data_IF_029939699423
#
_entry.id   IF_029939699423
#
_cell.length_a   1.000
_cell.length_b   1.000
_cell.length_c   1.000
_cell.angle_alpha   90.00
_cell.angle_beta   90.00
_cell.angle_gamma   90.00
#
_symmetry.space_group_name_H-M   'P 1'
#
loop_
_entity.id
_entity.type
_entity.pdbx_description
1 polymer ?
#
# COMPACT_ATOMS: atom_id res chain seq x y z
N UNK A 1 -10.53 21.27 1.92
CA UNK A 1 -9.26 20.72 2.61
C UNK A 1 -9.96 20.44 4.33
N UNK A 2 -9.89 19.02 4.74
CA UNK A 2 -10.42 18.47 5.53
C UNK A 2 -10.05 18.57 6.92
N UNK A 3 -10.83 19.09 8.08
CA UNK A 3 -10.29 19.07 9.21
C UNK A 3 -10.04 17.67 10.03
N UNK A 4 -8.95 17.24 10.30
CA UNK A 4 -8.43 15.75 11.14
C UNK A 4 -8.46 16.43 12.80
N UNK A 5 -8.94 15.31 13.71
CA UNK A 5 -9.31 15.55 14.81
C UNK A 5 -8.51 14.51 15.79
N UNK A 6 -7.48 15.20 16.63
CA UNK A 6 -6.36 14.57 17.19
C UNK A 6 -7.42 14.39 18.73
N UNK A 7 -6.86 12.62 18.79
CA UNK A 7 -7.90 11.96 19.54
C UNK A 7 -6.51 10.96 20.82
N UNK A 8 -6.99 10.86 21.88
CA UNK A 8 -6.36 9.98 22.87
C UNK A 8 -6.31 8.35 22.52
N UNK A 9 -5.69 7.74 21.90
CA UNK A 9 -5.55 6.36 21.80
C UNK A 9 -4.77 5.42 22.72
N UNK A 10 -5.24 4.70 23.50
CA UNK A 10 -4.32 4.52 24.97
C UNK A 10 -4.19 5.24 25.48
N UNK A 11 -2.37 5.21 25.70
CA UNK A 11 -1.40 6.29 26.42
C UNK A 11 -1.17 7.45 25.36
N UNK A 12 -1.39 7.61 24.26
CA UNK A 12 -0.70 8.00 23.13
C UNK A 12 -1.82 9.25 22.89
N UNK A 13 -1.45 10.09 21.96
CA UNK A 13 -2.16 11.11 20.80
C UNK A 13 -1.98 10.51 19.42
N UNK A 14 -3.01 10.18 18.75
CA UNK A 14 -3.28 10.01 17.32
C UNK A 14 -4.64 10.57 16.42
N UNK A 15 -4.43 10.42 15.32
CA UNK A 15 -5.12 11.20 14.23
C UNK A 15 -5.91 9.87 13.71
N UNK A 16 -7.42 10.37 13.03
CA UNK A 16 -8.25 9.56 12.14
C UNK A 16 -7.69 10.01 10.92
N UNK A 17 -6.69 9.02 9.71
CA UNK A 17 -6.88 9.07 8.46
C UNK A 17 -7.29 8.55 7.50
N UNK A 18 -7.99 9.31 6.51
CA UNK A 18 -8.77 9.24 5.83
C UNK A 18 -8.30 7.91 5.07
N UNK A 19 -8.92 6.98 4.60
CA UNK A 19 -8.35 5.68 3.49
C UNK A 19 -8.19 6.69 1.97
N UNK A 20 -8.57 7.58 2.10
CA UNK A 20 -7.51 8.30 0.62
C UNK A 20 -6.89 8.75 0.66
N UNK A 21 -5.91 8.63 1.68
CA UNK A 21 -4.54 9.42 1.90
C UNK A 21 -3.81 8.15 1.33
N UNK A 22 -4.02 6.96 1.50
CA UNK A 22 -3.33 5.70 0.86
C UNK A 22 -2.31 5.25 1.91
N UNK A 23 -2.68 5.60 3.32
CA UNK A 23 -1.77 4.89 4.38
C UNK A 23 -2.19 3.57 4.63
N UNK A 24 -1.91 2.39 4.64
CA UNK A 24 -2.36 1.27 5.26
C UNK A 24 -1.92 0.80 6.82
N UNK A 25 -2.43 -0.35 6.89
CA UNK A 25 -2.20 -0.95 8.12
C UNK A 25 -0.67 -1.27 8.71
N UNK A 26 0.00 -0.93 9.56
CA UNK A 26 1.75 -1.38 9.53
C UNK A 26 2.48 -0.42 8.52
N UNK A 27 1.78 0.83 8.27
CA UNK A 27 2.91 1.70 7.66
C UNK A 27 3.73 2.26 8.21
N UNK A 28 5.27 2.28 8.16
CA UNK A 28 5.91 3.53 9.24
C UNK A 28 6.11 4.28 8.54
N UNK A 29 5.78 5.29 8.93
CA UNK A 29 5.70 6.52 8.31
C UNK A 29 6.66 7.81 8.72
N UNK A 30 7.76 8.19 8.16
CA UNK A 30 8.18 9.67 8.74
C UNK A 30 7.48 10.90 9.17
N UNK A 31 7.64 11.03 10.94
CA UNK A 31 7.10 12.46 11.43
C UNK A 31 8.10 13.27 10.86
N UNK A 32 7.63 14.63 10.60
CA UNK A 32 8.78 15.66 10.68
C UNK A 32 7.77 17.01 10.63
N UNK A 33 8.03 17.94 11.96
CA UNK A 33 8.04 19.16 11.80
C UNK A 33 8.57 20.44 11.23
N UNK A 34 7.59 20.91 10.04
CA UNK A 34 8.47 22.20 9.48
C UNK A 34 7.84 23.24 9.65
N UNK A 35 8.06 24.10 10.95
CA UNK A 35 7.26 24.80 11.57
C UNK A 35 6.23 24.92 12.15
N UNK A 36 4.65 25.20 11.61
CA UNK A 36 3.26 25.01 12.08
C UNK A 36 2.76 23.53 11.54
N UNK A 37 3.85 23.18 10.48
CA UNK A 37 3.43 22.08 9.46
C UNK A 37 3.77 20.30 10.30
N UNK A 38 2.96 19.68 10.15
CA UNK A 38 3.35 18.31 10.30
C UNK A 38 3.16 17.85 9.14
N UNK A 39 4.30 16.78 9.02
CA UNK A 39 4.41 16.23 7.39
C UNK A 39 4.37 15.00 7.96
N UNK A 40 3.82 13.87 7.47
CA UNK A 40 4.22 12.61 7.34
C UNK A 40 4.32 11.60 6.18
N UNK A 41 5.58 11.51 5.94
CA UNK A 41 6.19 11.14 4.22
C UNK A 41 6.17 9.35 4.25
N UNK A 42 5.48 9.45 3.35
CA UNK A 42 5.08 7.73 3.05
C UNK A 42 6.29 7.31 1.72
N UNK A 43 7.14 7.80 1.82
CA UNK A 43 8.21 7.44 1.10
C UNK A 43 8.73 6.06 1.30
N UNK A 44 8.94 6.05 2.14
CA UNK A 44 10.13 5.06 3.06
C UNK A 44 8.52 3.05 2.41
N UNK A 45 7.05 3.59 3.48
CA UNK A 45 6.51 2.95 3.52
C UNK A 45 6.14 2.53 2.01
N UNK A 46 6.07 3.53 1.10
CA UNK A 46 5.85 3.17 -0.68
C UNK A 46 6.72 2.31 -1.18
N UNK A 47 7.72 2.45 -0.86
CA UNK A 47 9.29 1.68 -1.17
C UNK A 47 8.98 0.25 -0.76
N UNK A 48 8.48 0.11 0.47
CA UNK A 48 8.56 -1.51 1.42
C UNK A 48 7.62 -1.90 0.60
N UNK A 49 6.39 -1.33 0.27
CA UNK A 49 5.30 -2.45 -0.34
C UNK A 49 6.07 -2.66 -1.82
N UNK A 50 6.10 -1.60 -2.43
CA UNK A 50 6.75 -2.06 -4.01
C UNK A 50 7.63 -3.10 -3.92
N UNK A 51 8.68 -3.44 -2.70
CA UNK A 51 9.72 -4.56 -2.81
C UNK A 51 8.89 -5.76 -2.40
N UNK A 52 8.18 -5.45 -1.54
CA UNK A 52 6.86 -6.85 -0.97
C UNK A 52 6.30 -7.16 -2.32
N UNK A 53 5.88 -6.64 -2.77
CA UNK A 53 4.83 -6.24 -4.36
C UNK A 53 6.32 -7.75 -5.20
N UNK A 54 7.27 -7.21 -5.01
CA UNK A 54 8.34 -7.53 -6.50
C UNK A 54 8.89 -8.84 -5.75
N UNK A 55 9.29 -8.57 -4.68
CA UNK A 55 9.69 -10.05 -3.79
C UNK A 55 8.88 -11.27 -4.04
N UNK A 56 6.83 -10.72 -3.71
CA UNK A 56 6.07 -12.12 -4.23
C UNK A 56 6.14 -12.27 -5.77
N UNK A 57 6.58 -11.39 -6.50
CA UNK A 57 6.28 -11.81 -8.00
C UNK A 57 8.04 -12.23 -8.24
N UNK A 58 9.10 -12.75 -7.39
CA UNK A 58 10.16 -13.35 -7.38
C UNK A 58 9.92 -14.59 -6.75
N UNK A 59 8.82 -14.93 -5.67
CA UNK A 59 8.43 -16.19 -5.26
C UNK A 59 7.80 -16.96 -5.82
N UNK A 60 7.28 -16.43 -6.75
CA UNK A 60 5.79 -17.07 -7.72
C UNK A 60 6.64 -17.34 -8.74
N UNK A 61 7.27 -17.01 -9.21
CA UNK A 61 8.57 -17.79 -10.82
C UNK A 61 9.39 -18.67 -9.58
N UNK A 62 9.97 -18.65 -9.10
CA UNK A 62 10.63 -19.30 -8.49
C UNK A 62 9.51 -20.75 -7.97
N UNK A 63 8.67 -20.57 -7.21
CA UNK A 63 7.62 -21.81 -7.12
C UNK A 63 6.73 -21.99 -8.40
N UNK A 64 7.03 -21.79 -9.60
CA UNK A 64 5.79 -22.12 -10.83
C UNK A 64 4.98 -21.48 -10.31
N UNK A 65 4.35 -20.41 -9.48
CA UNK A 65 2.91 -19.91 -9.81
C UNK A 65 2.45 -18.64 -10.71
N UNK A 66 3.49 -19.36 -12.09
CA UNK A 66 3.15 -18.34 -13.30
C UNK A 66 2.19 -18.97 -14.16
N UNK A 67 1.41 -18.34 -14.73
CA UNK A 67 0.67 -18.44 -16.18
C UNK A 67 1.18 -18.24 -17.27
N UNK A 68 0.62 -19.22 -18.42
CA UNK A 68 1.18 -18.94 -19.75
C UNK A 68 -0.05 -17.72 -20.45
N UNK A 69 -0.13 -17.62 -21.21
CA UNK A 69 -0.91 -16.66 -22.35
C UNK A 69 -1.98 -17.54 -22.18
N UNK A 70 -1.83 -18.92 -23.01
CA UNK A 70 -3.48 -19.63 -23.18
C UNK A 70 -3.74 -19.95 -21.33
N UNK A 71 -3.18 -20.22 -20.55
CA UNK A 71 -3.83 -20.80 -19.44
C UNK A 71 -3.96 -19.14 -18.64
N UNK A 72 -4.09 -18.25 -18.95
CA UNK A 72 -4.49 -16.48 -18.96
C UNK A 72 -5.47 -15.62 -19.60
N UNK A 73 -5.95 -16.96 -20.64
CA UNK A 73 -6.70 -16.48 -21.71
C UNK A 73 -7.97 -17.27 -20.90
N UNK A 74 -7.87 -18.85 -20.98
CA UNK A 74 -8.73 -19.74 -20.59
C UNK A 74 -9.61 -19.24 -18.66
N UNK A 75 -8.58 -18.65 -17.82
CA UNK A 75 -8.71 -18.03 -16.88
C UNK A 75 -9.86 -17.06 -16.69
N UNK A 76 -9.12 -15.87 -17.59
CA UNK A 76 -9.60 -14.53 -17.34
C UNK A 76 -10.56 -14.09 -18.88
N UNK A 77 -10.47 -14.82 -19.69
CA UNK A 77 -10.93 -14.38 -20.72
C UNK A 77 -12.50 -14.03 -20.92
N UNK A 78 -13.48 -14.40 -19.53
CA UNK A 78 -14.64 -13.95 -19.40
C UNK A 78 -14.91 -12.36 -18.92
N UNK A 79 -13.63 -11.91 -18.62
CA UNK A 79 -12.72 -10.96 -18.05
C UNK A 79 -12.48 -9.93 -19.34
N UNK A 80 -12.03 -10.01 -20.62
CA UNK A 80 -11.67 -9.71 -21.83
C UNK A 80 -10.58 -9.75 -22.40
N UNK A 81 -9.79 -10.85 -21.23
CA UNK A 81 -8.56 -11.22 -21.72
C UNK A 81 -8.29 -12.06 -23.67
N UNK A 82 -8.06 -11.02 -24.31
CA UNK A 82 -8.11 -11.67 -25.43
C UNK A 82 -9.30 -11.67 -26.32
N UNK A 83 -10.40 -11.06 -26.05
CA UNK A 83 -11.64 -10.32 -26.60
C UNK A 83 -10.67 -9.05 -27.84
#
# INVERSE_FOLDING_TARGET
MKKIKVRKIGNSLGVILPRTTGIHEGDELHLMKKGEWLILDMSEANINRARAIIQKGFDDFKYNRTLTEDEMASLLGKYGWHK
#
